data_IF_334656245462
#
_entry.id   IF_334656245462
#
_cell.length_a   1.000
_cell.length_b   1.000
_cell.length_c   1.000
_cell.angle_alpha   90.00
_cell.angle_beta   90.00
_cell.angle_gamma   90.00
#
_symmetry.space_group_name_H-M   'P 1'
#
loop_
_entity.id
_entity.type
_entity.pdbx_description
1 polymer ?
#
# COMPACT_ATOMS: atom_id res chain seq x y z
N UNK A 1 -24.85 5.06 16.83
CA UNK A 1 -25.78 6.12 15.58
C UNK A 1 -26.18 4.61 14.81
N UNK A 2 -27.76 5.00 14.44
CA UNK A 2 -28.02 3.82 13.73
C UNK A 2 -27.61 3.43 12.32
N UNK A 3 -27.59 4.30 10.98
CA UNK A 3 -27.52 4.67 10.33
C UNK A 3 -26.38 3.77 9.54
N UNK A 4 -26.04 3.13 8.66
CA UNK A 4 -24.99 2.52 8.04
C UNK A 4 -23.92 4.18 7.68
N UNK A 5 -22.95 4.05 7.46
CA UNK A 5 -21.68 4.60 7.35
C UNK A 5 -20.84 4.02 6.12
N UNK A 6 -20.33 4.33 4.94
CA UNK A 6 -19.76 3.54 4.08
C UNK A 6 -18.41 3.68 3.71
N UNK A 7 -17.72 3.29 4.29
CA UNK A 7 -16.26 3.62 3.65
C UNK A 7 -16.25 3.33 2.32
N UNK A 8 -16.83 2.21 1.75
CA UNK A 8 -17.03 1.78 0.33
C UNK A 8 -18.00 0.56 0.10
N UNK A 9 -18.84 0.71 -0.94
CA UNK A 9 -19.73 -0.21 -1.31
C UNK A 9 -19.07 -0.19 -2.93
N UNK A 10 -20.05 -1.65 -3.09
CA UNK A 10 -19.96 -2.09 -4.42
C UNK A 10 -21.28 -2.16 -4.76
N UNK A 11 -22.38 -1.98 -5.19
CA UNK A 11 -23.44 -2.20 -5.73
C UNK A 11 -23.80 -2.21 -7.34
N UNK A 12 -25.77 -2.65 -7.39
CA UNK A 12 -25.82 -2.82 -9.05
C UNK A 12 -26.00 -1.43 -9.26
N UNK A 13 -25.33 -0.96 -10.49
CA UNK A 13 -25.68 0.22 -11.25
C UNK A 13 -26.81 0.77 -11.32
N UNK A 14 -28.05 -0.25 -12.06
CA UNK A 14 -29.11 0.12 -12.49
C UNK A 14 -30.12 -0.81 -11.16
N UNK A 15 -31.68 -0.71 -11.38
CA UNK A 15 -32.81 -1.15 -11.05
C UNK A 15 -32.63 -1.63 -9.66
N UNK A 16 -32.21 -2.37 -8.96
CA UNK A 16 -31.74 -2.94 -7.88
C UNK A 16 -30.50 -2.17 -7.12
N UNK A 17 -30.55 -2.30 -5.53
CA UNK A 17 -29.58 -1.52 -4.62
C UNK A 17 -28.78 -2.80 -4.04
N UNK A 18 -28.66 -3.94 -4.58
CA UNK A 18 -28.25 -5.29 -3.83
C UNK A 18 -27.07 -4.65 -3.82
N UNK A 19 -26.30 -5.00 -2.36
CA UNK A 19 -24.75 -4.83 -2.12
C UNK A 19 -23.89 -5.79 -2.35
N UNK A 20 -22.65 -5.80 -3.44
CA UNK A 20 -22.25 -7.20 -3.79
C UNK A 20 -21.00 -7.27 -2.78
N UNK A 21 -20.42 -5.98 -2.52
CA UNK A 21 -19.48 -5.82 -1.48
C UNK A 21 -19.67 -4.55 -0.37
N UNK A 22 -18.99 -4.34 0.78
CA UNK A 22 -18.67 -3.30 1.06
C UNK A 22 -18.25 -3.02 2.84
N UNK A 23 -17.53 -1.91 3.15
CA UNK A 23 -17.04 -1.86 4.09
C UNK A 23 -17.83 -0.64 4.80
N UNK A 24 -18.32 -0.64 6.30
CA UNK A 24 -19.06 0.46 6.69
C UNK A 24 -19.19 -0.32 8.19
N UNK A 25 -19.87 1.32 9.03
CA UNK A 25 -19.73 1.53 10.23
C UNK A 25 -21.27 1.09 10.30
N UNK A 26 -21.52 0.38 11.70
CA UNK A 26 -23.15 0.51 12.08
C UNK A 26 -23.38 -0.23 13.32
N UNK A 27 -24.21 0.60 14.45
CA UNK A 27 -24.03 0.18 15.76
C UNK A 27 -22.60 -0.06 16.71
N UNK A 28 -21.73 0.69 15.99
CA UNK A 28 -20.65 0.44 16.94
C UNK A 28 -19.88 -1.04 16.21
N UNK A 29 -20.22 -1.29 15.36
CA UNK A 29 -19.36 -2.38 14.40
C UNK A 29 -19.06 -2.04 13.50
N UNK A 30 -17.23 -2.59 13.17
CA UNK A 30 -16.72 -2.58 11.86
C UNK A 30 -17.55 -3.74 10.78
N UNK A 31 -18.07 -3.92 9.68
CA UNK A 31 -18.56 -5.09 8.79
C UNK A 31 -18.01 -4.60 7.62
N UNK A 32 -17.44 -5.86 7.40
CA UNK A 32 -17.24 -6.39 6.06
C UNK A 32 -18.26 -7.39 5.19
N UNK A 33 -19.21 -6.83 4.42
CA UNK A 33 -20.02 -7.54 3.63
C UNK A 33 -19.47 -8.17 1.88
N UNK A 34 -19.91 -9.32 1.78
CA UNK A 34 -19.23 -9.88 0.67
C UNK A 34 -20.15 -10.84 -0.02
N UNK A 35 -20.46 -10.64 -0.39
CA UNK A 35 -21.68 -11.31 -0.81
C UNK A 35 -21.13 -12.86 -2.58
N UNK A 36 -21.88 -13.47 -2.43
CA UNK A 36 -21.31 -14.80 -3.38
C UNK A 36 -22.41 -14.04 -4.91
N UNK A 37 -21.50 -14.15 -5.41
CA UNK A 37 -22.22 -13.98 -7.07
C UNK A 37 -23.25 -15.06 -7.46
N UNK A 38 -24.24 -14.92 -8.24
CA UNK A 38 -24.97 -15.52 -8.87
C UNK A 38 -24.60 -17.55 -9.04
N UNK A 39 -25.08 -17.84 -8.84
CA UNK A 39 -25.18 -19.17 -8.84
C UNK A 39 -26.20 -19.72 -9.71
N UNK A 40 -26.54 -20.72 -10.40
CA UNK A 40 -27.11 -20.99 -11.68
C UNK A 40 -27.85 -22.61 -10.89
N UNK A 41 -27.35 -22.65 -9.56
CA UNK A 41 -28.02 -23.94 -8.97
C UNK A 41 -29.22 -22.87 -7.67
N UNK A 42 -30.17 -23.62 -7.46
CA UNK A 42 -31.48 -23.29 -6.80
C UNK A 42 -30.75 -23.83 -5.02
N UNK A 43 -30.08 -23.58 -5.23
CA UNK A 43 -29.38 -23.97 -3.34
C UNK A 43 -29.47 -23.34 -2.39
N UNK A 44 -30.71 -23.48 -1.48
CA UNK A 44 -30.33 -22.94 0.03
C UNK A 44 -29.87 -22.86 0.75
N UNK A 45 -28.48 -23.09 0.01
CA UNK A 45 -26.90 -22.94 1.28
C UNK A 45 -26.68 -21.64 1.14
N UNK A 46 -26.57 -21.69 2.68
CA UNK A 46 -26.25 -20.18 3.07
C UNK A 46 -24.58 -20.21 2.78
N UNK A 47 -23.87 -18.97 2.85
CA UNK A 47 -22.74 -18.54 2.60
C UNK A 47 -22.52 -17.41 3.62
N UNK A 48 -21.01 -17.37 4.51
CA UNK A 48 -20.60 -16.61 5.09
C UNK A 48 -20.62 -15.04 3.86
N UNK A 49 -21.33 -13.74 4.98
CA UNK A 49 -21.31 -13.18 4.10
C UNK A 49 -21.23 -11.59 4.58
N UNK A 50 -21.87 -11.24 6.02
CA UNK A 50 -21.46 -10.15 6.40
C UNK A 50 -20.04 -11.17 8.00
N UNK A 51 -19.26 -10.22 8.59
CA UNK A 51 -18.30 -10.33 9.19
C UNK A 51 -18.25 -8.93 9.72
N UNK A 52 -18.33 -8.96 11.32
CA UNK A 52 -18.66 -7.64 12.26
C UNK A 52 -17.58 -7.85 13.50
N UNK A 53 -17.33 -6.90 13.31
CA UNK A 53 -15.66 -6.64 14.79
C UNK A 53 -16.46 -5.39 15.39
N UNK A 54 -16.37 -5.56 16.76
CA UNK A 54 -16.64 -4.88 17.99
C UNK A 54 -15.40 -4.08 18.36
N UNK A 55 -15.04 -3.25 17.59
CA UNK A 55 -13.19 -2.88 18.34
C UNK A 55 -13.65 -1.18 18.81
N UNK A 56 -12.45 -0.60 19.39
CA UNK A 56 -12.63 0.56 19.97
C UNK A 56 -12.25 1.59 18.95
N UNK A 57 -11.41 1.40 18.01
CA UNK A 57 -10.82 1.96 17.35
C UNK A 57 -11.37 2.57 16.16
N UNK A 58 -12.73 2.47 16.12
CA UNK A 58 -13.58 2.92 15.04
C UNK A 58 -14.29 4.21 15.48
N UNK A 59 -14.01 4.30 17.15
CA UNK A 59 -14.66 5.50 17.74
C UNK A 59 -14.35 6.71 18.39
N UNK A 60 -12.77 6.28 18.81
CA UNK A 60 -11.94 7.09 19.25
C UNK A 60 -11.15 8.72 18.87
N UNK A 61 -12.03 8.36 17.74
CA UNK A 61 -11.12 9.77 16.70
C UNK A 61 -9.69 9.88 16.57
N UNK A 62 -8.96 8.88 16.13
CA UNK A 62 -7.46 8.66 16.58
C UNK A 62 -7.67 8.07 14.81
N UNK A 63 -6.33 8.20 14.09
CA UNK A 63 -5.83 7.89 12.67
C UNK A 63 -5.37 6.04 13.02
N UNK A 64 -6.32 5.35 12.88
CA UNK A 64 -5.75 3.94 12.42
C UNK A 64 -6.00 3.58 10.86
N UNK A 65 -4.89 2.03 10.93
CA UNK A 65 -5.13 1.49 9.89
C UNK A 65 -5.51 0.33 9.87
N UNK A 66 -6.44 -0.10 9.04
CA UNK A 66 -7.27 -1.23 8.99
C UNK A 66 -6.94 -2.41 7.74
N UNK A 67 -6.10 -3.78 8.09
CA UNK A 67 -6.24 -4.39 6.99
C UNK A 67 -6.91 -5.65 7.23
N UNK A 68 -7.51 -6.12 6.26
CA UNK A 68 -8.60 -7.45 5.92
C UNK A 68 -7.88 -8.25 5.15
N UNK A 69 -7.75 -9.40 5.72
CA UNK A 69 -6.98 -10.35 4.76
C UNK A 69 -7.97 -11.48 4.92
N UNK A 70 -9.01 -11.61 3.55
CA UNK A 70 -9.83 -12.35 2.86
C UNK A 70 -9.20 -13.57 2.26
N UNK A 71 -9.67 -14.55 2.89
CA UNK A 71 -9.82 -16.00 2.25
C UNK A 71 -11.07 -16.69 2.81
N UNK A 72 -11.73 -15.73 1.39
CA UNK A 72 -13.32 -16.27 1.07
C UNK A 72 -13.49 -17.71 0.34
N UNK A 73 -14.78 -18.60 0.64
CA UNK A 73 -15.51 -17.72 2.38
C UNK A 73 -15.23 -18.81 3.51
N UNK A 74 -13.88 -19.08 3.68
CA UNK A 74 -13.52 -19.46 4.85
C UNK A 74 -13.36 -18.70 5.89
N UNK A 75 -12.86 -17.96 5.58
CA UNK A 75 -12.13 -16.54 6.78
C UNK A 75 -11.81 -15.27 6.47
N UNK A 76 -12.22 -14.54 7.13
CA UNK A 76 -11.27 -13.04 6.91
C UNK A 76 -10.57 -12.96 8.49
N UNK A 77 -9.27 -12.57 7.95
CA UNK A 77 -8.83 -12.12 9.13
C UNK A 77 -8.17 -10.30 9.29
N UNK A 78 -8.66 -9.71 10.41
CA UNK A 78 -8.45 -7.84 10.55
C UNK A 78 -7.17 -7.55 11.18
N UNK A 79 -6.40 -7.31 11.02
CA UNK A 79 -5.85 -6.04 11.81
C UNK A 79 -5.75 -4.66 11.84
N UNK A 80 -5.62 -4.55 13.01
CA UNK A 80 -5.92 -2.83 13.20
C UNK A 80 -4.40 -2.37 14.01
N UNK A 81 -4.03 -1.46 13.26
CA UNK A 81 -2.74 -0.60 13.36
C UNK A 81 -1.34 -1.94 13.49
N UNK A 82 -1.46 -3.01 12.59
CA UNK A 82 -0.46 -4.08 12.49
C UNK A 82 -1.09 -5.47 13.43
N UNK A 83 -1.58 -5.22 14.53
CA UNK A 83 -2.24 -6.20 15.30
C UNK A 83 -3.69 -7.42 15.10
N UNK A 84 -3.38 -8.26 14.94
CA UNK A 84 -4.36 -8.73 14.71
C UNK A 84 -5.12 -8.90 15.79
N UNK A 85 -6.54 -8.78 15.43
CA UNK A 85 -7.71 -8.56 16.31
C UNK A 85 -9.03 -10.17 16.34
N UNK A 86 -8.19 -11.08 17.56
CA UNK A 86 -8.62 -11.75 17.69
C UNK A 86 -9.97 -12.01 18.24
N UNK A 87 -10.84 -12.85 17.16
CA UNK A 87 -12.35 -13.33 16.93
C UNK A 87 -12.54 -13.78 18.54
N UNK A 88 -13.44 -13.25 19.93
CA UNK A 88 -14.41 -13.81 20.71
C UNK A 88 -15.74 -13.69 20.23
N UNK A 89 -16.41 -14.29 21.24
CA UNK A 89 -18.14 -14.31 21.27
C UNK A 89 -18.55 -13.06 21.66
N UNK A 90 -18.03 -12.08 21.71
CA UNK A 90 -18.36 -11.12 22.10
C UNK A 90 -17.92 -9.60 21.28
N UNK A 91 -16.75 -10.00 20.39
CA UNK A 91 -16.36 -9.12 19.51
C UNK A 91 -16.52 -9.26 18.05
N UNK A 92 -17.01 -10.90 18.01
CA UNK A 92 -16.28 -10.85 16.35
C UNK A 92 -17.94 -11.86 16.11
N UNK A 93 -18.54 -11.60 14.58
CA UNK A 93 -19.82 -12.23 14.64
C UNK A 93 -19.50 -12.28 13.14
N UNK A 94 -20.51 -13.39 12.75
CA UNK A 94 -20.77 -13.82 10.87
C UNK A 94 -21.97 -14.04 10.86
N UNK A 95 -22.35 -13.38 9.82
CA UNK A 95 -23.90 -13.39 8.93
C UNK A 95 -23.97 -14.22 7.67
N UNK A 96 -24.40 -15.39 7.93
CA UNK A 96 -25.09 -16.23 6.81
C UNK A 96 -26.03 -15.72 5.85
N UNK A 97 -25.68 -15.63 4.46
CA UNK A 97 -27.23 -14.93 3.48
C UNK A 97 -26.55 -15.88 2.09
N UNK A 98 -27.87 -15.70 1.57
CA UNK A 98 -27.68 -16.76 0.23
C UNK A 98 -26.93 -15.80 -0.49
N UNK A 99 -26.80 -16.74 -1.58
CA UNK A 99 -26.69 -16.12 -3.38
C UNK A 99 -27.23 -14.67 -3.41
N UNK A 100 -26.76 -14.03 -4.03
CA UNK A 100 -27.19 -12.71 -5.07
C UNK A 100 -28.09 -13.57 -6.23
N UNK A 101 -29.36 -13.10 -6.30
CA UNK A 101 -30.51 -14.16 -7.48
C UNK A 101 -29.65 -13.37 -9.07
N UNK A 102 -29.68 -14.19 -9.85
CA UNK A 102 -29.79 -13.36 -11.04
C UNK A 102 -30.86 -13.05 -11.85
N UNK A 103 -30.48 -11.12 -12.02
CA UNK A 103 -31.66 -10.41 -12.35
C UNK A 103 -30.89 -9.87 -13.25
N UNK A 104 -31.59 -9.97 -14.83
CA UNK A 104 -31.21 -9.24 -15.91
C UNK A 104 -31.15 -8.03 -15.85
N UNK A 105 -30.11 -7.19 -15.98
CA UNK A 105 -30.20 -5.73 -16.22
C UNK A 105 -29.52 -5.44 -14.76
N UNK A 106 -28.96 -6.51 -14.47
CA UNK A 106 -27.66 -6.30 -12.88
C UNK A 106 -26.87 -6.50 -13.19
N UNK A 107 -26.19 -6.57 -14.05
CA UNK A 107 -24.74 -7.34 -14.55
C UNK A 107 -23.50 -6.09 -14.17
N UNK A 108 -23.88 -5.22 -14.16
CA UNK A 108 -23.35 -3.90 -13.96
C UNK A 108 -23.39 -3.26 -12.49
N UNK A 109 -22.46 -2.87 -12.28
CA UNK A 109 -22.09 -2.62 -10.60
C UNK A 109 -20.87 -1.65 -10.57
N UNK A 110 -21.29 -0.43 -9.77
CA UNK A 110 -20.84 0.48 -9.46
C UNK A 110 -20.36 0.53 -7.66
N UNK A 111 -18.64 1.10 -7.81
CA UNK A 111 -17.75 1.08 -6.99
C UNK A 111 -17.72 2.56 -6.11
N UNK A 112 -18.16 2.72 -5.18
CA UNK A 112 -18.07 4.12 -4.46
C UNK A 112 -17.55 4.21 -3.37
N UNK A 113 -16.43 5.38 -3.01
CA UNK A 113 -16.33 5.58 -1.94
C UNK A 113 -16.68 6.70 -0.78
N UNK A 114 -16.49 6.61 0.60
CA UNK A 114 -17.49 7.55 1.01
C UNK A 114 -18.83 7.30 1.34
N UNK A 115 -19.77 6.50 0.61
CA UNK A 115 -21.33 6.19 0.33
C UNK A 115 -21.44 5.01 -0.37
N UNK A 116 -22.71 4.99 -0.53
CA UNK A 116 -23.13 3.79 -1.04
C UNK A 116 -23.63 4.23 -2.57
N UNK A 117 -23.98 3.54 -3.81
CA UNK A 117 -24.42 3.82 -5.06
C UNK A 117 -26.54 3.69 -4.85
N UNK A 118 -27.21 4.32 -4.44
CA UNK A 118 -28.43 3.79 -4.53
C UNK A 118 -29.44 3.92 -6.23
N UNK A 119 -29.65 3.14 -6.88
CA UNK A 119 -29.74 2.80 -8.35
C UNK A 119 -30.85 3.37 -8.24
N UNK A 120 -32.15 3.19 -7.53
CA UNK A 120 -33.68 3.69 -7.43
C UNK A 120 -33.80 4.80 -7.47
N UNK A 121 -32.94 5.51 -6.53
CA UNK A 121 -32.63 7.29 -6.34
C UNK A 121 -31.84 8.05 -7.10
N UNK A 122 -30.86 7.30 -7.70
CA UNK A 122 -29.85 7.74 -8.71
C UNK A 122 -28.57 8.72 -7.98
N UNK A 123 -28.60 8.40 -6.92
CA UNK A 123 -27.83 8.92 -5.58
C UNK A 123 -26.74 8.00 -4.94
N UNK A 124 -25.73 9.06 -4.46
CA UNK A 124 -25.24 8.25 -3.12
C UNK A 124 -26.18 8.52 -2.18
N UNK A 125 -25.96 7.51 -1.20
CA UNK A 125 -26.62 7.47 0.24
C UNK A 125 -26.28 6.90 1.39
N UNK A 126 -26.29 6.77 2.57
CA UNK A 126 -25.54 6.05 4.00
C UNK A 126 -24.13 6.52 3.74
N UNK A 127 -23.84 8.28 3.45
CA UNK A 127 -22.01 8.70 3.34
C UNK A 127 -21.34 8.54 5.06
N UNK A 128 -20.18 8.09 4.60
CA UNK A 128 -18.86 7.99 5.58
C UNK A 128 -19.12 9.39 6.18
N UNK A 129 -18.90 9.49 7.70
CA UNK A 129 -18.49 10.60 8.38
C UNK A 129 -17.32 10.23 8.87
N UNK A 130 -15.92 11.10 8.39
CA UNK A 130 -14.38 10.79 8.90
C UNK A 130 -14.03 11.17 7.30
N UNK A 131 -12.61 10.29 7.68
CA UNK A 131 -11.67 10.95 7.10
C UNK A 131 -11.04 9.67 6.36
N UNK A 132 -10.73 9.20 4.84
CA UNK A 132 -9.73 8.36 4.46
C UNK A 132 -8.40 8.70 4.11
N UNK A 133 -7.20 8.39 4.25
CA UNK A 133 -5.90 8.77 4.07
C UNK A 133 -5.43 7.87 2.62
N UNK A 134 -6.33 6.82 2.45
CA UNK A 134 -5.73 5.72 1.52
C UNK A 134 -6.58 4.64 1.41
N UNK A 135 -6.70 3.86 0.56
CA UNK A 135 -7.07 3.15 0.45
C UNK A 135 -6.94 1.77 -0.43
N UNK A 136 -6.64 0.52 -0.79
CA UNK A 136 -6.26 -0.11 -1.67
C UNK A 136 -6.72 -1.71 -1.05
N UNK A 137 -6.97 -1.96 -2.34
CA UNK A 137 -7.94 -3.28 -2.74
C UNK A 137 -7.01 -3.78 -3.98
N UNK A 138 -6.85 -5.44 -3.39
CA UNK A 138 -5.44 -5.99 -4.21
C UNK A 138 -6.24 -7.59 -4.73
N UNK A 139 -6.19 -8.24 -5.00
CA UNK A 139 -6.12 -9.28 -5.16
C UNK A 139 -5.17 -10.59 -5.08
N UNK A 140 -5.20 -11.75 -4.58
CA UNK A 140 -4.19 -12.30 -4.21
C UNK A 140 -3.05 -12.56 -5.61
N UNK A 141 -3.23 -12.82 -6.92
CA UNK A 141 -2.62 -12.72 -8.15
C UNK A 141 -1.83 -11.22 -7.98
N UNK A 142 -2.20 -10.25 -7.70
CA UNK A 142 -1.62 -9.32 -7.49
C UNK A 142 -0.48 -8.83 -6.36
N UNK A 143 -0.32 -9.77 -5.20
CA UNK A 143 0.21 -9.81 -4.42
C UNK A 143 2.12 -10.43 -4.68
N UNK A 144 1.82 -11.35 -5.67
CA UNK A 144 3.00 -12.11 -6.49
C UNK A 144 3.77 -10.79 -7.06
N UNK A 145 3.28 -9.47 -7.53
CA UNK A 145 3.54 -8.59 -8.37
C UNK A 145 4.12 -7.58 -7.68
N UNK A 146 3.75 -7.08 -6.57
CA UNK A 146 3.68 -5.87 -5.67
C UNK A 146 4.14 -6.06 -4.29
N UNK A 147 4.86 -6.95 -3.93
CA UNK A 147 4.89 -7.53 -2.36
C UNK A 147 6.06 -7.02 -1.74
N UNK A 148 6.36 -5.70 -1.38
CA UNK A 148 7.48 -5.26 -0.36
C UNK A 148 7.21 -3.80 0.05
N UNK A 149 6.46 -2.96 -0.21
CA UNK A 149 5.91 -1.91 0.18
C UNK A 149 4.64 -2.09 1.09
N UNK A 150 3.29 -2.32 0.73
CA UNK A 150 2.06 -2.47 1.27
C UNK A 150 2.19 -2.77 3.00
N UNK A 151 2.94 -4.12 2.92
CA UNK A 151 2.87 -4.49 4.66
C UNK A 151 3.56 -3.38 5.24
N UNK A 152 4.41 -2.37 4.49
CA UNK A 152 5.99 -2.19 5.99
C UNK A 152 5.90 -0.50 5.12
N UNK A 153 5.10 0.29 4.43
CA UNK A 153 5.17 1.43 3.79
C UNK A 153 5.29 2.52 4.91
N UNK A 154 5.90 2.54 6.04
CA UNK A 154 6.18 3.49 6.91
C UNK A 154 7.48 3.92 7.33
N UNK A 155 7.61 5.64 7.32
CA UNK A 155 8.47 6.29 8.16
C UNK A 155 8.98 5.68 9.49
N UNK A 156 9.99 5.17 9.46
CA UNK A 156 10.85 4.71 10.89
C UNK A 156 12.34 5.64 10.56
N UNK A 157 13.20 5.29 11.99
CA UNK A 157 14.35 5.53 12.28
C UNK A 157 14.99 3.79 12.68
N UNK A 158 16.21 3.91 12.21
CA UNK A 158 16.68 2.72 12.13
C UNK A 158 17.87 2.61 12.32
N UNK A 159 18.72 1.81 12.73
CA UNK A 159 19.91 2.07 13.41
C UNK A 159 20.56 0.47 12.70
N UNK A 160 21.04 0.26 11.64
CA UNK A 160 21.72 -0.84 10.89
C UNK A 160 22.21 -1.81 11.36
N UNK A 161 23.54 -1.15 12.12
CA UNK A 161 24.76 -2.02 12.20
C UNK A 161 24.49 -2.49 13.65
N UNK A 162 22.98 -2.46 14.38
CA UNK A 162 23.18 -3.17 15.52
C UNK A 162 22.95 -4.97 16.03
N UNK A 163 22.67 -5.23 14.66
CA UNK A 163 22.56 -6.86 14.22
C UNK A 163 24.04 -7.35 14.06
N UNK A 164 25.26 -6.68 13.36
CA UNK A 164 26.54 -7.09 13.29
C UNK A 164 27.34 -6.43 14.74
N UNK A 165 26.90 -6.07 15.88
CA UNK A 165 27.49 -5.57 16.70
C UNK A 165 27.76 -6.73 17.66
N UNK A 166 28.89 -6.89 17.97
CA UNK A 166 28.75 -8.23 18.78
C UNK A 166 28.64 -7.50 20.67
N UNK A 167 28.06 -8.53 21.25
CA UNK A 167 27.80 -8.12 22.93
C UNK A 167 26.94 -6.99 22.97
N UNK A 168 26.13 -6.74 21.79
CA UNK A 168 24.65 -5.69 22.23
C UNK A 168 23.42 -6.65 22.31
N UNK A 169 22.10 -6.25 22.90
CA UNK A 169 21.15 -7.17 23.27
C UNK A 169 20.01 -5.55 22.43
N UNK A 170 19.20 -6.05 21.79
CA UNK A 170 18.34 -5.36 20.94
C UNK A 170 16.80 -5.32 20.54
N UNK A 171 16.10 -4.43 21.04
CA UNK A 171 15.29 -4.42 21.33
C UNK A 171 13.93 -3.68 20.33
N UNK A 172 13.00 -3.37 20.17
CA UNK A 172 12.11 -2.08 19.38
C UNK A 172 10.88 -2.68 19.74
N UNK A 173 9.95 -1.81 19.99
CA UNK A 173 8.21 -1.56 19.17
C UNK A 173 8.26 -2.00 18.08
N UNK A 174 6.78 -2.39 17.73
CA UNK A 174 6.36 -2.32 16.49
C UNK A 174 6.52 -1.61 15.22
N UNK A 175 6.16 -0.26 16.01
CA UNK A 175 5.97 0.83 15.04
C UNK A 175 8.00 1.56 15.23
N UNK A 176 8.91 1.25 15.66
CA UNK A 176 10.45 1.25 15.49
C UNK A 176 10.57 2.78 16.37
N UNK A 177 9.35 3.53 17.27
CA UNK A 177 9.45 4.35 17.66
C UNK A 177 10.46 3.92 18.73
N UNK A 178 10.53 3.20 19.13
CA UNK A 178 11.53 3.11 21.02
C UNK A 178 12.58 1.70 20.23
N UNK A 179 13.72 2.31 20.64
CA UNK A 179 14.81 1.19 21.39
C UNK A 179 15.07 0.88 22.51
N UNK A 180 15.44 -0.59 22.77
CA UNK A 180 16.20 -0.75 24.09
C UNK A 180 17.80 -1.41 23.24
N UNK A 181 19.27 -0.55 23.78
CA UNK A 181 20.15 -1.31 23.37
C UNK A 181 20.90 -1.71 24.97
N UNK A 182 20.93 -2.75 24.99
CA UNK A 182 22.15 -3.48 26.43
C UNK A 182 23.50 -3.69 25.73
N UNK A 183 24.46 -3.58 26.66
CA UNK A 183 25.81 -3.44 26.35
C UNK A 183 26.33 -2.87 27.21
N UNK A 184 27.21 -3.97 27.79
CA UNK A 184 28.36 -3.51 28.49
C UNK A 184 30.08 -2.69 28.17
N UNK A 185 30.21 -2.11 26.31
CA UNK A 185 30.85 -1.26 26.40
C UNK A 185 30.34 -0.40 25.38
N UNK A 186 30.89 0.49 26.37
CA UNK A 186 30.56 2.13 25.81
C UNK A 186 30.79 2.30 24.40
N UNK A 187 31.91 2.17 24.09
CA UNK A 187 32.27 2.08 22.40
C UNK A 187 31.24 1.41 21.20
N UNK A 188 30.40 0.59 21.76
CA UNK A 188 29.70 -0.11 20.78
C UNK A 188 28.38 0.62 20.85
N UNK A 189 28.19 1.09 21.87
CA UNK A 189 26.96 2.12 22.00
C UNK A 189 27.24 3.77 21.15
N UNK A 190 28.34 4.31 21.37
CA UNK A 190 28.87 5.49 20.44
C UNK A 190 29.00 4.68 19.27
N UNK A 191 29.45 4.09 18.65
CA UNK A 191 29.61 3.26 17.36
C UNK A 191 28.14 3.65 16.62
N UNK A 192 27.48 2.63 17.05
CA UNK A 192 25.77 2.64 16.80
C UNK A 192 25.07 4.14 16.69
N UNK A 193 25.10 4.75 17.81
CA UNK A 193 24.53 6.03 17.71
C UNK A 193 25.31 7.26 16.80
N UNK A 194 26.54 7.20 16.13
CA UNK A 194 26.67 7.18 14.88
C UNK A 194 26.15 7.19 13.44
N UNK A 195 25.32 5.73 13.56
CA UNK A 195 24.93 5.48 12.32
C UNK A 195 23.33 5.19 12.28
N UNK A 196 22.88 6.42 13.34
CA UNK A 196 21.38 6.58 12.91
C UNK A 196 20.93 6.73 11.43
N UNK A 197 19.58 5.96 10.36
CA UNK A 197 19.24 6.53 9.57
C UNK A 197 17.80 6.83 9.27
N UNK A 198 17.42 7.36 8.73
CA UNK A 198 15.87 7.55 8.62
C UNK A 198 15.53 6.81 7.04
N UNK A 199 14.40 6.19 7.18
CA UNK A 199 14.30 4.91 6.15
C UNK A 199 12.55 5.55 5.88
N UNK A 200 12.30 6.05 4.65
CA UNK A 200 11.08 5.90 3.72
C UNK A 200 10.93 5.19 3.02
N UNK A 201 9.78 3.82 3.17
CA UNK A 201 9.54 2.58 2.29
C UNK A 201 8.16 3.32 1.26
N UNK A 202 7.73 4.46 1.53
CA UNK A 202 6.68 5.31 0.69
C UNK A 202 7.30 4.80 -0.76
N UNK A 203 6.32 4.59 -1.55
CA UNK A 203 7.09 4.93 -3.36
C UNK A 203 5.53 5.43 -3.92
N UNK A 204 5.59 6.62 -4.65
CA UNK A 204 6.66 7.44 -4.44
C UNK A 204 6.66 7.83 -3.48
N UNK A 205 8.11 7.92 -2.88
CA UNK A 205 8.57 8.75 -1.97
C UNK A 205 7.58 10.24 -1.48
N UNK A 206 7.15 9.91 -0.31
CA UNK A 206 5.40 10.49 -0.26
C UNK A 206 5.87 12.51 -0.20
N UNK A 207 4.72 13.10 -0.27
CA UNK A 207 4.93 14.69 -0.30
C UNK A 207 5.70 15.06 0.06
N UNK A 208 6.63 15.98 -0.46
CA UNK A 208 7.87 17.22 -0.04
C UNK A 208 7.43 17.44 1.05
N UNK A 209 8.68 17.63 2.01
CA UNK A 209 8.90 18.21 3.46
C UNK A 209 9.65 17.94 4.14
N UNK A 210 10.17 18.67 5.00
CA UNK A 210 10.48 18.57 6.27
C UNK A 210 10.20 17.78 7.27
N UNK A 211 10.89 16.75 7.74
CA UNK A 211 10.43 15.99 8.89
C UNK A 211 11.41 16.43 10.20
N UNK A 212 10.90 17.03 11.48
CA UNK A 212 11.52 17.00 12.71
C UNK A 212 11.44 15.38 12.82
N UNK A 213 12.72 15.13 13.44
CA UNK A 213 13.10 14.16 14.24
C UNK A 213 13.57 14.58 15.54
N UNK A 214 13.31 13.72 16.63
CA UNK A 214 13.22 14.08 17.93
C UNK A 214 13.97 12.79 19.13
N UNK A 215 14.72 13.09 19.28
CA UNK A 215 15.53 11.52 20.08
C UNK A 215 15.72 11.84 21.53
N UNK A 216 15.04 11.41 22.22
CA UNK A 216 14.99 11.35 23.67
C UNK A 216 16.06 10.23 24.00
N UNK A 217 16.81 10.01 25.00
CA UNK A 217 17.84 9.24 25.15
C UNK A 217 17.60 9.09 26.82
N UNK A 218 17.14 8.08 27.72
CA UNK A 218 17.32 7.26 28.91
C UNK A 218 18.45 6.64 29.04
N UNK A 219 19.33 6.57 29.98
CA UNK A 219 20.61 5.71 30.17
C UNK A 219 20.02 4.91 31.97
N UNK A 220 20.40 3.91 31.63
CA UNK A 220 20.28 3.15 33.22
C UNK A 220 21.79 2.24 33.47
N UNK A 221 22.44 2.54 34.25
CA UNK A 221 23.81 1.77 34.33
C UNK A 221 23.47 0.10 35.05
N UNK A 222 24.37 -0.36 35.25
CA UNK A 222 24.16 -1.96 35.93
C UNK A 222 24.27 -1.36 37.37
N UNK A 223 23.72 -2.20 38.34
CA UNK A 223 23.46 -1.86 39.79
C UNK A 223 23.20 -0.09 40.19
N UNK A 224 23.11 0.63 39.17
CA UNK A 224 22.34 1.73 39.67
C UNK A 224 21.14 1.94 40.04
N UNK A 225 20.23 2.68 40.47
CA UNK A 225 18.99 2.53 41.16
C UNK A 225 18.36 3.47 40.00
N UNK A 226 19.12 4.83 39.97
CA UNK A 226 19.07 5.69 39.14
C UNK A 226 18.62 6.10 37.55
N UNK A 227 18.06 6.17 36.77
CA UNK A 227 18.16 6.41 35.63
C UNK A 227 18.75 8.10 35.04
N UNK A 228 19.28 8.56 33.97
CA UNK A 228 19.62 9.79 33.70
C UNK A 228 19.24 9.71 32.52
N UNK A 229 18.46 10.88 32.06
CA UNK A 229 17.85 11.54 31.30
C UNK A 229 19.14 12.20 30.36
N UNK A 230 19.63 12.02 29.03
CA UNK A 230 20.46 13.03 28.02
C UNK A 230 19.57 13.99 27.28
N UNK A 231 20.53 14.89 27.20
CA UNK A 231 19.62 16.08 26.22
C UNK A 231 19.08 15.66 25.38
N UNK A 232 17.59 16.03 24.65
CA UNK A 232 16.60 15.58 23.70
C UNK A 232 17.76 15.88 22.44
N UNK A 233 18.16 15.45 21.29
CA UNK A 233 18.48 15.42 19.98
C UNK A 233 17.71 15.65 18.98
N UNK A 234 17.15 17.37 18.43
CA UNK A 234 16.42 17.44 17.79
C UNK A 234 17.40 17.59 16.37
N UNK A 235 16.33 17.33 15.30
CA UNK A 235 17.29 17.15 13.85
C UNK A 235 15.83 17.30 12.70
N UNK A 236 16.16 18.41 11.74
CA UNK A 236 15.33 18.39 10.49
C UNK A 236 15.88 17.28 9.63
N UNK A 237 15.18 16.37 8.76
CA UNK A 237 15.31 15.75 7.54
C UNK A 237 14.46 16.39 6.47
N UNK A 238 15.12 16.97 5.66
CA UNK A 238 14.71 16.91 4.12
C UNK A 238 13.97 16.04 3.19
N UNK A 239 13.18 15.81 2.73
CA UNK A 239 12.87 14.61 2.04
C UNK A 239 13.00 15.40 0.17
N UNK A 240 13.83 14.68 -0.26
CA UNK A 240 13.96 15.36 -1.96
C UNK A 240 13.02 14.64 -2.71
N UNK A 241 12.26 15.11 -4.01
CA UNK A 241 11.65 14.08 -4.61
C UNK A 241 12.80 13.55 -5.44
N UNK A 242 12.31 12.11 -5.83
CA UNK A 242 13.59 11.51 -7.01
C UNK A 242 13.49 12.19 -8.05
N UNK A 243 14.57 12.35 -8.38
CA UNK A 243 14.51 13.17 -10.40
C UNK A 243 13.86 12.00 -10.66
N UNK A 244 12.14 12.61 -11.43
CA UNK A 244 12.33 11.59 -12.82
C UNK A 244 13.18 11.21 -13.36
N UNK A 245 13.07 9.88 -13.93
CA UNK A 245 14.11 9.44 -14.89
C UNK A 245 13.87 10.07 -16.09
N UNK A 246 14.75 10.49 -16.87
CA UNK A 246 14.32 10.98 -18.24
C UNK A 246 13.66 9.67 -19.45
N UNK A 247 12.76 9.62 -19.18
CA UNK A 247 12.04 9.04 -20.62
C UNK A 247 12.26 9.04 -21.60
N UNK A 248 13.11 8.21 -22.55
CA UNK A 248 13.72 7.77 -23.22
C UNK A 248 13.02 7.42 -24.39
N UNK A 249 12.38 8.20 -25.40
CA UNK A 249 11.39 6.89 -26.23
C UNK A 249 11.93 6.91 -27.92
N UNK A 250 12.01 5.77 -28.62
CA UNK A 250 12.95 5.51 -29.69
C UNK A 250 11.18 5.31 -30.56
N UNK A 251 11.62 5.68 -31.26
CA UNK A 251 10.54 6.05 -32.45
C UNK A 251 11.30 5.46 -34.10
N UNK A 252 10.87 4.25 -34.50
CA UNK A 252 11.00 4.74 -36.02
C UNK A 252 9.80 3.63 -36.51
N UNK A 253 9.96 3.13 -37.83
CA UNK A 253 9.38 2.29 -38.72
C UNK A 253 9.83 0.83 -38.09
N UNK A 254 8.87 0.22 -38.02
CA UNK A 254 8.94 -1.42 -37.72
C UNK A 254 9.12 -2.56 -38.90
N UNK A 255 8.89 -2.32 -39.63
CA UNK A 255 9.09 -2.83 -41.29
C UNK A 255 9.25 -2.00 -42.09
N UNK A 256 9.82 -2.49 -43.20
CA UNK A 256 10.34 -2.09 -44.14
C UNK A 256 10.57 -2.67 -45.50
N UNK A 257 9.89 -1.91 -46.94
CA UNK A 257 9.71 -3.01 -47.96
C UNK A 257 10.74 -2.20 -48.90
N UNK A 258 11.84 -3.70 -49.36
CA UNK A 258 13.29 -2.68 -49.90
C UNK A 258 12.99 -3.85 -51.20
N UNK A 259 13.18 -3.21 -51.90
CA UNK A 259 13.99 -4.21 -53.18
C UNK A 259 15.04 -5.07 -53.14
N UNK A 260 14.95 -5.93 -54.01
CA UNK A 260 15.77 -7.17 -53.91
C UNK A 260 17.14 -6.85 -54.43
N UNK A 261 17.28 -6.02 -55.25
CA UNK A 261 18.46 -5.17 -55.99
C UNK A 261 19.31 -4.46 -54.85
N UNK A 262 18.54 -3.75 -54.13
CA UNK A 262 19.41 -2.62 -53.08
C UNK A 262 19.63 -3.26 -51.56
N UNK A 263 19.25 -4.88 -51.63
CA UNK A 263 19.77 -5.56 -50.50
C UNK A 263 21.45 -6.04 -50.91
N UNK A 264 21.89 -5.94 -52.46
CA UNK A 264 22.97 -6.21 -52.65
C UNK A 264 24.16 -4.54 -52.08
N UNK A 265 23.29 -3.51 -52.38
CA UNK A 265 23.72 -2.27 -52.24
C UNK A 265 24.15 -2.03 -50.58
N UNK A 266 23.34 -3.00 -49.72
CA UNK A 266 23.36 -2.62 -48.22
C UNK A 266 22.06 -1.34 -48.19
N UNK A 267 21.26 -1.77 -47.27
CA UNK A 267 20.02 -1.53 -46.92
C UNK A 267 20.74 -0.46 -44.94
N UNK A 268 20.02 0.85 -45.38
CA UNK A 268 20.04 1.61 -43.92
C UNK A 268 18.76 0.81 -42.92
N UNK A 269 18.79 0.43 -42.22
CA UNK A 269 18.43 -0.04 -41.29
C UNK A 269 17.38 0.97 -40.61
N UNK A 270 17.75 2.09 -40.29
CA UNK A 270 17.41 2.91 -39.29
C UNK A 270 16.65 4.54 -39.68
N UNK A 271 16.03 4.16 -40.98
CA UNK A 271 15.89 5.70 -41.30
C UNK A 271 15.39 6.42 -40.93
N UNK A 272 14.50 5.88 -40.11
CA UNK A 272 13.42 7.04 -39.54
C UNK A 272 13.71 7.17 -37.82
N UNK A 273 14.76 6.35 -37.06
CA UNK A 273 14.73 6.42 -35.88
C UNK A 273 14.79 7.81 -35.32
N UNK A 274 14.48 8.00 -34.00
CA UNK A 274 14.32 9.02 -33.64
C UNK A 274 13.99 9.16 -31.99
N UNK A 275 14.85 9.49 -31.15
CA UNK A 275 14.93 9.78 -30.44
C UNK A 275 14.51 11.05 -29.30
N UNK A 276 13.27 10.42 -28.62
CA UNK A 276 12.61 11.26 -28.04
C UNK A 276 12.96 11.40 -25.84
N UNK A 277 12.72 12.59 -25.61
CA UNK A 277 13.40 12.95 -24.59
C UNK A 277 12.05 13.41 -23.86
N UNK A 278 11.55 13.14 -22.56
CA UNK A 278 10.26 14.00 -21.87
C UNK A 278 11.29 14.97 -21.40
N UNK A 279 12.43 15.70 -21.10
CA UNK A 279 12.93 16.80 -20.40
C UNK A 279 12.35 18.19 -20.32
N UNK A 280 11.34 17.94 -19.32
CA UNK A 280 10.88 19.56 -18.78
C UNK A 280 11.31 20.28 -18.81
N UNK A 281 12.51 20.55 -18.85
CA UNK A 281 13.55 21.37 -18.79
C UNK A 281 14.50 21.63 -19.33
N UNK A 282 14.62 22.75 -20.23
CA UNK A 282 16.37 23.05 -20.95
C UNK A 282 16.89 23.00 -20.58
N UNK A 283 17.60 21.93 -19.63
CA UNK A 283 18.51 21.21 -18.93
C UNK A 283 19.34 20.74 -20.57
N UNK A 284 19.91 21.11 -21.51
CA UNK A 284 20.95 20.07 -22.06
C UNK A 284 21.32 19.09 -21.46
N UNK A 285 20.23 17.70 -21.66
CA UNK A 285 20.64 16.57 -21.38
C UNK A 285 22.00 15.98 -22.49
N UNK A 286 23.49 16.46 -22.45
CA UNK A 286 24.61 16.37 -22.98
C UNK A 286 24.38 14.50 -23.02
N UNK A 287 23.54 14.15 -24.22
CA UNK A 287 23.45 12.29 -24.24
C UNK A 287 25.04 12.09 -24.35
N UNK A 288 26.07 11.64 -23.41
CA UNK A 288 27.47 11.13 -23.61
C UNK A 288 27.93 10.59 -24.63
N UNK A 289 27.04 8.90 -24.90
CA UNK A 289 27.29 8.29 -25.64
C UNK A 289 25.85 7.31 -25.99
N UNK A 290 25.67 7.12 -27.22
CA UNK A 290 25.03 6.15 -27.76
C UNK A 290 25.27 4.94 -28.68
N UNK A 291 24.90 3.70 -28.28
CA UNK A 291 25.70 2.63 -28.81
C UNK A 291 24.19 1.70 -28.82
N UNK A 292 24.14 1.44 -30.30
CA UNK A 292 23.05 0.17 -31.00
C UNK A 292 24.04 -0.75 -31.47
N UNK A 293 23.58 -1.85 -30.56
CA UNK A 293 23.78 -3.34 -31.09
C UNK A 293 22.76 -4.06 -31.70
N UNK A 294 23.20 -4.57 -32.77
CA UNK A 294 22.26 -5.82 -33.23
C UNK A 294 22.59 -6.68 -33.65
N UNK A 295 21.85 -7.51 -33.18
CA UNK A 295 21.98 -9.18 -32.92
C UNK A 295 21.12 -10.13 -33.69
N UNK A 296 21.56 -10.59 -35.12
CA UNK A 296 23.10 -11.07 -35.15
C UNK A 296 23.70 -9.81 -35.78
N UNK A 297 25.25 -9.78 -35.28
CA UNK A 297 25.81 -8.87 -35.75
C UNK A 297 25.51 -8.65 -37.90
N UNK A 298 25.11 -7.19 -38.09
CA UNK A 298 25.27 -7.05 -39.68
C UNK A 298 26.46 -7.25 -39.81
N UNK A 299 26.34 -8.05 -41.01
CA UNK A 299 27.70 -8.48 -41.76
C UNK A 299 28.47 -7.37 -42.43
N UNK A 300 29.29 -7.20 -42.36
CA UNK A 300 30.08 -5.88 -43.31
C UNK A 300 30.18 -6.31 -44.55
#
# INVERSE_FOLDING_TARGET
NNEKEHVFCKSDEKLKNRHHAALFIQNNYLKLLLRKGPLSSNGQTKYPSEWMWKISEINDNQWHSYKFIVNYPTKVDLYVDERLVVPTSENFRVIEDSPLTVVPGTEETIFALGGCWHARASRLVQHFRGQVSGLTIEQKEDLQRSSSCIRDCHQYIDIPDVKSEAGVEFASNSNRSMWILRTDARESYEKLLKHIVYRNTFQPLGPNGQRTVSINTRIKCLGEVNTYDLPALTRYISIVPPKIPVKIELKADTSYLVPELAMEQGIYLFRNLSVYTNAIKKSRGDISDCTLRATPPLSN
#
